data_IF_449891453927
#
_entry.id   IF_449891453927
#
_cell.length_a   1.000
_cell.length_b   1.000
_cell.length_c   1.000
_cell.angle_alpha   90.00
_cell.angle_beta   90.00
_cell.angle_gamma   90.00
#
_symmetry.space_group_name_H-M   'P 1'
#
loop_
_entity.id
_entity.type
_entity.pdbx_description
1 polymer ?
#
# COMPACT_ATOMS: atom_id res chain seq x y z
N UNK A 1 -18.51 3.33 48.07
CA UNK A 1 -19.48 3.84 47.18
C UNK A 1 -18.48 3.00 45.91
N UNK A 2 -19.61 2.35 45.28
CA UNK A 2 -19.41 1.19 44.07
C UNK A 2 -19.16 2.38 42.53
N UNK A 3 -17.83 2.32 42.85
CA UNK A 3 -16.81 2.80 41.17
C UNK A 3 -17.38 1.84 40.29
N UNK A 4 -18.44 2.48 39.74
CA UNK A 4 -19.08 1.53 38.45
C UNK A 4 -18.36 0.77 37.45
N UNK A 5 -19.06 -0.19 37.29
CA UNK A 5 -18.34 -0.99 36.25
C UNK A 5 -18.45 -0.49 34.85
N UNK A 6 -17.30 0.00 34.46
CA UNK A 6 -16.97 0.37 33.32
C UNK A 6 -17.93 0.03 31.45
N UNK A 7 -18.53 0.50 30.79
CA UNK A 7 -19.29 -0.67 29.85
C UNK A 7 -17.64 -1.33 29.07
N UNK A 8 -18.21 -1.86 28.40
CA UNK A 8 -17.03 -2.82 27.55
C UNK A 8 -16.68 -1.78 26.48
N UNK A 9 -17.87 -1.39 25.81
CA UNK A 9 -17.63 0.18 24.73
C UNK A 9 -16.77 0.92 25.68
N UNK A 10 -16.98 1.59 26.90
CA UNK A 10 -15.37 2.69 27.61
C UNK A 10 -14.27 2.08 27.45
N UNK A 11 -14.45 0.51 28.21
CA UNK A 11 -13.11 0.10 27.71
C UNK A 11 -11.99 0.10 26.86
N UNK A 12 -12.66 -0.35 25.45
CA UNK A 12 -12.46 -0.39 23.89
C UNK A 12 -11.85 1.11 23.98
N UNK A 13 -12.85 2.01 24.11
CA UNK A 13 -11.97 3.60 23.81
C UNK A 13 -10.96 3.62 24.94
N UNK A 14 -11.08 3.30 25.89
CA UNK A 14 -9.55 3.46 26.47
C UNK A 14 -8.09 3.39 26.10
N UNK A 15 -8.69 1.93 26.06
CA UNK A 15 -7.49 1.03 25.15
C UNK A 15 -7.46 1.80 23.93
N UNK A 16 -8.34 2.66 22.93
CA UNK A 16 -7.50 2.73 21.62
C UNK A 16 -7.21 4.25 22.00
N UNK A 17 -7.40 5.06 22.93
CA UNK A 17 -7.21 5.86 23.01
C UNK A 17 -5.69 6.11 24.16
N UNK A 18 -5.67 4.93 24.83
CA UNK A 18 -3.71 4.64 25.46
C UNK A 18 -2.83 4.40 24.22
N UNK A 19 -3.44 3.30 23.41
CA UNK A 19 -2.23 2.96 22.25
C UNK A 19 -2.37 4.29 21.14
N UNK A 20 -3.24 5.25 21.21
CA UNK A 20 -2.72 6.37 20.09
C UNK A 20 -1.95 6.79 21.37
N UNK A 21 -2.08 7.44 22.64
CA UNK A 21 -0.58 7.99 23.34
C UNK A 21 -0.01 7.76 23.18
N UNK A 22 0.50 6.18 23.38
CA UNK A 22 1.68 5.45 23.35
C UNK A 22 2.13 5.56 22.05
N UNK A 23 1.76 5.22 20.86
CA UNK A 23 2.22 5.75 19.01
C UNK A 23 2.61 7.28 19.12
N UNK A 24 1.86 8.13 19.68
CA UNK A 24 2.12 9.69 19.87
C UNK A 24 3.82 10.16 21.17
N UNK A 25 3.80 9.02 21.90
CA UNK A 25 4.70 8.94 23.46
C UNK A 25 6.11 8.30 22.60
N UNK A 26 5.81 7.64 21.90
CA UNK A 26 6.70 6.52 21.06
C UNK A 26 7.58 7.31 19.97
N UNK A 27 6.40 8.30 19.24
CA UNK A 27 7.24 8.98 18.00
C UNK A 27 7.03 8.13 17.12
N UNK A 28 6.00 7.66 16.84
CA UNK A 28 6.00 5.74 15.89
C UNK A 28 4.17 6.44 15.25
N UNK A 29 3.55 8.04 15.46
CA UNK A 29 2.96 8.75 14.92
C UNK A 29 3.70 9.16 13.63
N UNK A 30 3.20 9.00 12.71
CA UNK A 30 3.48 9.39 10.88
C UNK A 30 2.78 11.16 11.21
N UNK A 31 3.91 11.74 10.64
CA UNK A 31 3.35 13.56 10.73
C UNK A 31 2.57 13.38 9.43
N UNK A 32 1.88 14.98 9.36
CA UNK A 32 1.22 14.95 8.45
C UNK A 32 1.58 14.76 6.87
N UNK A 33 2.81 15.59 6.54
CA UNK A 33 3.35 15.30 5.99
C UNK A 33 3.77 13.88 5.43
N UNK A 34 3.85 13.54 6.23
CA UNK A 34 4.28 11.95 6.00
C UNK A 34 3.52 11.12 4.83
N UNK A 35 1.98 11.32 5.84
CA UNK A 35 1.13 10.85 5.57
C UNK A 35 0.53 11.27 4.16
N UNK A 36 0.37 12.53 3.73
CA UNK A 36 0.31 13.25 2.41
C UNK A 36 1.38 12.92 1.91
N UNK A 37 2.57 12.43 1.96
CA UNK A 37 3.77 11.43 1.12
C UNK A 37 2.98 10.39 0.91
N UNK A 38 2.80 9.19 1.48
CA UNK A 38 2.48 8.11 1.50
C UNK A 38 1.04 7.85 0.92
N UNK A 39 0.18 8.69 0.87
CA UNK A 39 -1.11 8.70 0.53
C UNK A 39 -0.74 9.64 -1.32
N UNK A 40 -0.36 10.30 -1.72
CA UNK A 40 0.47 10.47 -2.88
C UNK A 40 1.16 9.56 -3.56
N UNK A 41 1.87 9.05 -3.04
CA UNK A 41 2.68 7.72 -3.21
C UNK A 41 1.76 6.69 -3.54
N UNK A 42 0.66 6.54 -2.76
CA UNK A 42 -0.19 5.30 -3.14
C UNK A 42 -1.30 5.34 -4.18
N UNK A 43 -1.49 6.84 -4.04
CA UNK A 43 -1.97 7.50 -5.68
C UNK A 43 -1.51 6.74 -7.04
N UNK A 44 0.28 7.52 -6.73
CA UNK A 44 1.03 6.94 -8.10
C UNK A 44 0.99 5.90 -8.63
N UNK A 45 1.06 5.19 -7.42
CA UNK A 45 1.49 3.23 -7.51
C UNK A 45 0.46 2.62 -8.40
N UNK A 46 -1.04 3.14 -7.70
CA UNK A 46 -1.94 2.86 -8.04
C UNK A 46 -2.18 3.18 -9.56
N UNK A 47 -2.28 4.35 -10.00
CA UNK A 47 -2.24 4.66 -11.46
C UNK A 47 -1.27 4.05 -12.64
N UNK A 48 -0.20 3.46 -11.95
CA UNK A 48 0.82 2.99 -12.35
C UNK A 48 0.24 1.60 -12.86
N UNK A 49 -0.49 0.82 -11.70
CA UNK A 49 -0.88 -0.67 -11.94
C UNK A 49 -2.22 -0.45 -12.74
N UNK A 50 -3.03 0.15 -12.96
CA UNK A 50 -3.70 0.34 -13.14
C UNK A 50 -3.63 0.87 -15.10
N UNK A 51 -2.94 1.36 -15.49
CA UNK A 51 -2.23 1.36 -16.53
C UNK A 51 -1.67 0.11 -17.29
N UNK A 52 -0.75 -0.42 -16.55
CA UNK A 52 -0.21 -1.68 -16.89
C UNK A 52 -1.80 -2.99 -17.09
N UNK A 53 -2.58 -2.77 -16.35
CA UNK A 53 -3.78 -3.73 -16.66
C UNK A 53 -4.44 -3.25 -17.73
N UNK A 54 -4.74 -2.33 -18.08
CA UNK A 54 -5.15 -1.41 -19.04
C UNK A 54 -4.73 -1.96 -20.77
N UNK A 55 -3.28 -1.49 -20.46
CA UNK A 55 -1.97 -2.53 -21.41
C UNK A 55 -2.19 -4.11 -21.70
N UNK A 56 -2.41 -4.31 -20.21
CA UNK A 56 -2.25 -6.10 -20.27
C UNK A 56 -3.59 -6.93 -20.62
N UNK A 57 -5.02 -6.09 -20.40
CA UNK A 57 -6.15 -6.55 -21.38
C UNK A 57 -5.98 -6.11 -22.84
N UNK A 58 -5.91 -5.11 -23.31
CA UNK A 58 -5.36 -4.20 -24.69
C UNK A 58 -4.33 -5.67 -25.69
N UNK A 59 -3.36 -6.17 -24.63
CA UNK A 59 -2.55 -7.12 -25.43
C UNK A 59 -3.06 -8.56 -25.65
N UNK A 60 -3.92 -8.80 -24.69
CA UNK A 60 -4.21 -10.14 -24.49
C UNK A 60 -5.96 -10.03 -25.79
N UNK A 61 -6.47 -9.30 -25.64
CA UNK A 61 -7.28 -9.12 -26.61
C UNK A 61 -6.79 -9.40 -28.40
N UNK A 62 -5.69 -8.76 -28.24
CA UNK A 62 -4.43 -8.65 -30.09
C UNK A 62 -4.41 -9.92 -29.70
N UNK A 63 -3.88 -10.44 -28.85
CA UNK A 63 -3.14 -11.97 -28.91
C UNK A 63 -4.64 -12.62 -29.65
N UNK A 64 -5.46 -13.08 -28.57
CA UNK A 64 -6.52 -13.77 -28.99
C UNK A 64 -7.39 -13.21 -30.52
N UNK A 65 -7.13 -12.17 -31.58
CA UNK A 65 -7.10 -11.91 -32.60
C UNK A 65 -6.60 -12.34 -33.35
N UNK A 66 -5.25 -12.76 -33.52
CA UNK A 66 -4.00 -12.49 -33.90
C UNK A 66 -3.93 -14.25 -34.37
N UNK A 67 -4.13 -15.15 -33.14
CA UNK A 67 -3.69 -16.16 -33.45
C UNK A 67 -4.76 -17.34 -32.30
N UNK A 68 -4.71 -18.61 -33.33
CA UNK A 68 -5.81 -19.96 -32.81
C UNK A 68 -5.69 -20.55 -31.34
N UNK A 69 -6.44 -20.60 -30.83
CA UNK A 69 -7.15 -20.46 -29.57
C UNK A 69 -5.90 -21.29 -29.00
N UNK A 70 -5.59 -22.30 -29.10
CA UNK A 70 -4.48 -23.34 -28.83
C UNK A 70 -2.91 -22.53 -28.69
N UNK A 71 -2.31 -21.95 -29.60
CA UNK A 71 -1.15 -20.85 -29.33
C UNK A 71 -1.89 -19.84 -28.69
N UNK A 72 -2.56 -18.53 -28.85
CA UNK A 72 -3.21 -17.50 -27.94
C UNK A 72 -2.45 -17.85 -26.64
N UNK A 73 -3.59 -19.07 -25.66
CA UNK A 73 -3.50 -19.32 -24.88
C UNK A 73 -2.15 -19.08 -24.09
N UNK A 74 -1.09 -19.67 -24.68
CA UNK A 74 0.13 -20.13 -24.32
C UNK A 74 0.63 -18.38 -24.43
N UNK A 75 0.82 -17.75 -25.15
CA UNK A 75 1.09 -16.02 -25.39
C UNK A 75 0.55 -15.34 -24.26
N UNK A 76 -1.16 -15.88 -23.52
CA UNK A 76 -1.77 -14.94 -22.87
C UNK A 76 -1.18 -15.30 -21.54
N UNK A 77 -0.85 -16.54 -21.44
CA UNK A 77 -0.53 -17.08 -19.90
C UNK A 77 1.00 -16.14 -19.66
N UNK A 78 1.79 -16.28 -20.85
CA UNK A 78 2.98 -15.62 -20.96
C UNK A 78 3.09 -13.53 -20.33
N UNK A 79 2.14 -13.16 -20.91
CA UNK A 79 1.98 -11.58 -20.81
C UNK A 79 1.18 -11.62 -19.37
N UNK A 80 0.50 -12.63 -19.07
CA UNK A 80 0.00 -12.19 -17.49
C UNK A 80 0.63 -12.53 -16.44
N UNK A 81 1.73 -13.45 -16.73
CA UNK A 81 3.23 -13.57 -15.48
C UNK A 81 3.99 -12.36 -15.35
N UNK A 82 4.68 -11.83 -16.54
CA UNK A 82 5.04 -10.52 -16.81
C UNK A 82 4.58 -9.80 -15.95
N UNK A 83 3.02 -9.89 -16.58
CA UNK A 83 2.20 -8.19 -16.14
C UNK A 83 2.16 -8.82 -14.09
N UNK A 84 2.24 -9.81 -13.90
CA UNK A 84 2.25 -10.22 -11.59
C UNK A 84 3.84 -9.90 -11.75
N UNK A 85 5.15 -10.25 -12.40
CA UNK A 85 6.18 -9.84 -12.04
C UNK A 85 6.34 -8.18 -12.27
N UNK A 86 6.14 -7.55 -12.81
CA UNK A 86 6.13 -6.03 -12.94
C UNK A 86 5.21 -5.22 -11.94
N UNK A 87 4.27 -5.78 -11.37
CA UNK A 87 3.19 -5.69 -10.17
C UNK A 87 3.86 -5.79 -9.38
N UNK A 88 4.44 -7.25 -9.12
CA UNK A 88 5.45 -7.12 -7.79
C UNK A 88 6.65 -5.54 -7.87
N UNK A 89 6.83 -5.72 -8.68
CA UNK A 89 8.06 -4.91 -8.49
C UNK A 89 7.50 -3.71 -8.46
N UNK A 90 6.57 -2.95 -8.72
CA UNK A 90 6.24 -2.02 -8.49
C UNK A 90 5.65 -1.81 -7.22
N UNK A 91 5.04 -3.11 -6.91
CA UNK A 91 4.77 -2.57 -4.78
C UNK A 91 5.58 -2.57 -4.17
N UNK A 92 6.56 -3.38 -4.44
CA UNK A 92 7.90 -3.93 -3.90
C UNK A 92 8.84 -2.35 -3.62
N UNK A 93 8.74 -1.79 -5.20
CA UNK A 93 9.15 -0.40 -5.23
C UNK A 93 8.21 0.46 -4.20
N UNK A 94 7.10 0.48 -3.96
CA UNK A 94 6.10 1.45 -3.35
C UNK A 94 6.69 1.03 -1.66
N UNK A 95 6.86 -0.44 -1.47
CA UNK A 95 6.64 -0.17 0.11
C UNK A 95 8.10 0.04 0.55
N UNK A 96 9.52 -0.10 -0.38
CA UNK A 96 10.84 0.57 -0.60
C UNK A 96 10.67 2.26 0.26
N UNK A 97 10.04 3.06 -0.84
CA UNK A 97 10.04 4.54 -0.56
C UNK A 97 8.91 4.70 0.43
N UNK A 98 7.67 3.93 0.91
CA UNK A 98 7.22 3.76 1.93
C UNK A 98 7.50 4.04 3.36
N UNK A 99 8.59 3.15 3.13
CA UNK A 99 9.62 2.74 4.26
C UNK A 99 10.50 4.24 4.48
N UNK A 100 11.35 4.68 3.31
CA UNK A 100 11.82 5.66 3.23
C UNK A 100 11.07 7.01 4.20
N UNK A 101 9.78 7.34 3.43
CA UNK A 101 9.34 8.18 4.28
C UNK A 101 8.70 8.01 5.75
N UNK A 102 8.90 6.89 6.35
CA UNK A 102 8.32 6.68 7.70
C UNK A 102 9.70 6.62 8.33
N UNK A 103 10.86 6.60 8.03
CA UNK A 103 12.18 6.81 8.23
C UNK A 103 12.51 7.71 8.80
N UNK A 104 12.32 9.40 7.57
CA UNK A 104 12.97 10.45 6.86
C UNK A 104 12.81 11.27 8.22
N UNK A 105 11.83 11.35 9.08
CA UNK A 105 11.71 12.00 10.21
C UNK A 105 12.53 11.70 11.35
N UNK A 106 12.20 10.41 11.59
CA UNK A 106 13.33 9.88 12.52
C UNK A 106 15.00 10.51 13.08
N UNK A 107 15.20 10.55 11.33
CA UNK A 107 16.65 11.51 11.96
C UNK A 107 16.97 12.55 11.82
N UNK A 108 15.74 13.56 11.99
CA UNK A 108 15.75 14.72 12.12
C UNK A 108 15.59 15.51 13.24
N UNK A 109 14.62 14.24 14.73
CA UNK A 109 14.37 14.50 15.45
C UNK A 109 15.61 14.07 16.20
N UNK A 110 17.07 13.78 16.40
CA UNK A 110 17.68 12.97 16.72
C UNK A 110 19.28 14.43 16.87
N UNK A 111 18.68 15.68 16.34
CA UNK A 111 19.74 16.58 15.90
C UNK A 111 19.25 17.82 16.82
N UNK A 112 18.41 17.75 18.18
CA UNK A 112 17.72 18.77 19.03
C UNK A 112 17.98 18.53 19.84
#
# INVERSE_FOLDING_TARGET
MAEGMKSALELALERTEHVRKTIQEEGLALTAAQREQLAELEREYSAKIAEKDVMLQTELRAVYLRYPPAEAHALAEELRQKFLEDKRKLMDEKEAKAARIRQSEKARGSLS
#
